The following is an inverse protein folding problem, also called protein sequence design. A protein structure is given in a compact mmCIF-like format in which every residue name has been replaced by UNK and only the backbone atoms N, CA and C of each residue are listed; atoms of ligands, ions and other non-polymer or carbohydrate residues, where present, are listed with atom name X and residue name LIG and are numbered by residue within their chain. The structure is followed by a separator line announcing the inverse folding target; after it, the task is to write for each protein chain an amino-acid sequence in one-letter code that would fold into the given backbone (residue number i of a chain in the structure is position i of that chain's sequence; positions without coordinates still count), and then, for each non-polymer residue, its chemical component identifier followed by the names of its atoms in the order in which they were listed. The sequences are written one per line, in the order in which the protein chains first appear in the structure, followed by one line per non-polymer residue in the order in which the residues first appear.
data_IF_085025505913
#
_entry.id   IF_085025505913
#
_cell.length_a   1.000
_cell.length_b   1.000
_cell.length_c   1.000
_cell.angle_alpha   90.00
_cell.angle_beta   90.00
_cell.angle_gamma   90.00
#
_symmetry.space_group_name_H-M   'P 1'
#
loop_
_entity.id
_entity.type
_entity.pdbx_description
1 polymer ?
#
# COMPACT_ATOMS: atom_id res chain seq x y z
N UNK A 1 13.28 0.51 -16.50
CA UNK A 1 12.95 0.59 -15.43
C UNK A 1 11.76 1.35 -15.34
N UNK A 2 10.83 1.00 -14.94
CA UNK A 2 9.24 2.07 -15.17
C UNK A 2 9.72 2.33 -13.76
N UNK A 3 8.89 4.12 -13.77
CA UNK A 3 8.83 4.71 -12.57
C UNK A 3 7.45 4.87 -12.46
N UNK A 4 7.84 4.57 -10.66
CA UNK A 4 6.68 4.14 -10.08
C UNK A 4 6.23 5.40 -8.65
N UNK A 5 4.90 5.39 -8.30
CA UNK A 5 4.23 6.52 -7.51
C UNK A 5 3.71 5.70 -6.38
N UNK A 6 3.59 6.44 -5.31
CA UNK A 6 2.61 5.76 -3.92
C UNK A 6 2.11 6.30 -3.55
N UNK A 7 0.58 6.70 -3.54
CA UNK A 7 -0.49 7.67 -3.51
C UNK A 7 -1.35 6.98 -2.05
N UNK A 8 -1.39 7.50 -1.19
CA UNK A 8 -2.27 7.77 0.00
C UNK A 8 -3.15 8.70 -0.29
N UNK A 9 -5.00 7.58 0.13
CA UNK A 9 -5.82 8.29 -0.04
C UNK A 9 -6.89 7.98 0.71
N UNK A 10 -7.06 8.84 1.84
CA UNK A 10 -8.39 8.63 2.40
C UNK A 10 -9.90 8.40 1.90
N UNK A 11 -10.60 6.96 1.42
CA UNK A 11 -11.53 6.65 1.40
C UNK A 11 -12.91 7.13 2.16
N UNK A 12 -13.71 7.79 1.96
CA UNK A 12 -15.27 7.92 2.42
C UNK A 12 -15.72 6.65 2.69
N UNK A 13 -16.09 6.68 4.20
CA UNK A 13 -16.77 5.22 5.20
C UNK A 13 -18.06 4.43 4.32
N UNK A 14 -18.42 5.23 3.30
CA UNK A 14 -19.20 4.74 2.74
C UNK A 14 -18.78 3.34 1.58
N UNK A 15 -19.28 1.91 1.73
CA UNK A 15 -19.15 1.60 0.99
C UNK A 15 -18.61 1.14 -0.48
N UNK A 16 -19.90 1.43 -1.09
CA UNK A 16 -20.11 2.02 -2.39
C UNK A 16 -19.12 3.00 -3.40
N UNK A 17 -19.18 4.15 -2.20
CA UNK A 17 -18.25 5.29 -2.84
C UNK A 17 -16.76 4.89 -2.82
N UNK A 18 -16.42 3.66 -1.74
CA UNK A 18 -14.71 3.48 -1.99
C UNK A 18 -14.83 3.02 -3.35
N UNK A 19 -15.96 1.68 -3.35
CA UNK A 19 -15.68 1.03 -4.57
C UNK A 19 -15.43 1.92 -5.85
N UNK A 20 -16.28 2.56 -5.88
CA UNK A 20 -16.26 3.99 -6.91
C UNK A 20 -15.15 4.49 -7.02
N UNK A 21 -14.27 4.78 -5.96
CA UNK A 21 -13.12 5.76 -6.15
C UNK A 21 -11.98 4.36 -6.99
N UNK A 22 -11.42 3.40 -5.74
CA UNK A 22 -10.55 2.11 -6.57
C UNK A 22 -11.31 2.00 -7.92
N UNK A 23 -12.36 1.79 -8.45
CA UNK A 23 -12.56 1.28 -9.59
C UNK A 23 -12.01 2.54 -11.02
N UNK A 24 -12.43 4.32 -10.49
CA UNK A 24 -12.17 5.31 -11.33
C UNK A 24 -10.25 4.89 -11.30
N UNK A 25 -9.67 4.90 -10.14
CA UNK A 25 -7.98 5.05 -10.00
C UNK A 25 -7.91 3.93 -11.07
N UNK A 26 -8.13 2.85 -11.31
CA UNK A 26 -8.00 1.58 -12.07
C UNK A 26 -8.01 2.22 -13.20
N UNK A 27 -8.54 2.60 -13.58
CA UNK A 27 -9.33 2.45 -15.12
C UNK A 27 -8.26 4.12 -15.53
N UNK A 28 -8.64 4.51 -14.66
CA UNK A 28 -7.47 6.12 -15.41
C UNK A 28 -6.11 5.48 -15.82
N UNK A 29 -5.81 4.70 -14.80
CA UNK A 29 -4.46 4.15 -15.09
C UNK A 29 -3.95 3.39 -16.06
N UNK A 30 -4.90 2.24 -16.15
CA UNK A 30 -4.96 1.20 -17.12
C UNK A 30 -5.42 1.89 -18.73
N UNK A 31 -6.53 2.96 -18.79
CA UNK A 31 -6.52 3.88 -19.82
C UNK A 31 -5.03 4.54 -20.50
N UNK A 32 -4.43 4.82 -19.10
CA UNK A 32 -3.01 5.84 -19.96
C UNK A 32 -1.44 4.56 -19.83
N UNK A 33 -2.10 3.95 -20.42
CA UNK A 33 -0.47 2.38 -20.08
C UNK A 33 0.49 2.32 -18.95
N UNK A 34 -0.27 2.95 -17.58
CA UNK A 34 0.04 2.70 -16.73
C UNK A 34 -0.48 1.10 -16.33
N UNK A 35 0.15 0.29 -14.90
CA UNK A 35 -0.38 -0.99 -14.45
C UNK A 35 -0.54 -0.29 -12.68
N UNK A 36 -1.51 -0.88 -11.80
CA UNK A 36 -1.72 -1.31 -10.75
C UNK A 36 -0.81 -2.28 -10.02
N UNK A 37 0.02 -2.00 -9.85
CA UNK A 37 1.24 -3.43 -9.45
C UNK A 37 0.78 -3.78 -7.95
N UNK A 38 -0.20 -3.14 -7.32
CA UNK A 38 -0.02 -3.11 -5.73
C UNK A 38 -1.22 -2.87 -5.05
N UNK A 39 -2.15 -2.63 -4.22
CA UNK A 39 -3.03 -1.99 -3.48
C UNK A 39 -2.84 -2.59 -2.06
N UNK A 40 -2.54 -1.38 -1.18
CA UNK A 40 -2.57 -1.80 0.10
C UNK A 40 -3.76 -1.16 0.81
N UNK A 41 -4.50 -2.56 1.82
CA UNK A 41 -5.66 -1.96 2.36
C UNK A 41 -5.28 -0.81 3.54
N UNK A 42 -6.27 -0.32 3.85
CA UNK A 42 -5.76 0.56 5.44
C UNK A 42 -4.84 0.15 6.42
N UNK A 43 -5.05 -0.83 6.52
CA UNK A 43 -4.49 -1.29 7.86
C UNK A 43 -2.34 -1.50 7.52
N UNK A 44 -2.78 -1.92 6.43
CA UNK A 44 -0.98 -2.62 6.35
C UNK A 44 -0.09 -1.77 7.06
N UNK A 45 -0.24 -0.45 5.65
CA UNK A 45 0.99 0.91 5.59
C UNK A 45 0.58 1.42 7.43
N UNK A 46 -0.42 1.88 7.94
CA UNK A 46 -0.91 2.60 9.15
C UNK A 46 -0.31 1.68 10.06
N UNK A 47 -0.98 0.35 10.47
CA UNK A 47 0.06 -0.39 11.13
C UNK A 47 1.31 -0.53 11.14
N UNK A 48 2.34 -0.57 10.04
CA UNK A 48 3.28 -0.54 9.83
C UNK A 48 4.23 0.83 10.28
N UNK A 49 3.08 1.89 10.06
CA UNK A 49 3.97 3.28 10.35
C UNK A 49 4.08 3.51 11.72
N UNK A 50 2.48 2.81 12.88
CA UNK A 50 2.04 2.80 13.88
C UNK A 50 3.50 1.72 15.01
N UNK A 51 3.74 0.83 14.12
CA UNK A 51 4.83 -0.22 14.90
C UNK A 51 6.05 -0.03 14.55
N UNK A 52 6.35 0.85 13.94
CA UNK A 52 7.20 1.66 13.54
C UNK A 52 7.62 2.90 14.54
N UNK A 53 6.84 3.43 15.11
CA UNK A 53 6.60 4.55 16.14
C UNK A 53 6.77 3.65 17.73
N UNK A 54 6.50 2.47 18.13
CA UNK A 54 6.32 1.74 18.92
C UNK A 54 7.13 0.96 19.12
N UNK A 55 7.71 0.34 18.32
CA UNK A 55 9.14 -0.65 18.67
C UNK A 55 10.55 -0.06 18.51
N UNK A 56 11.20 -0.84 19.30
CA UNK A 56 12.72 -0.77 19.17
C UNK A 56 13.22 -0.18 17.68
N UNK A 57 14.46 0.51 17.36
CA UNK A 57 14.69 0.22 16.16
C UNK A 57 15.38 -0.63 15.60
N UNK A 58 15.93 -1.99 16.69
CA UNK A 58 16.53 -3.18 16.44
C UNK A 58 15.26 -4.50 15.81
N UNK A 59 13.74 -4.14 16.65
CA UNK A 59 12.91 -4.91 16.17
C UNK A 59 11.87 -4.62 14.62
N UNK A 60 12.01 -3.23 14.44
CA UNK A 60 11.51 -2.35 13.13
C UNK A 60 12.55 -3.29 11.62
N UNK A 61 13.61 -3.73 12.30
CA UNK A 61 14.87 -3.82 11.21
C UNK A 61 14.63 -5.22 10.64
N UNK A 62 14.35 -6.22 12.25
CA UNK A 62 14.12 -7.75 11.96
C UNK A 62 13.07 -8.02 11.60
N UNK A 63 11.68 -7.00 11.66
CA UNK A 63 11.02 -7.32 11.15
C UNK A 63 10.71 -6.73 9.47
N UNK A 64 11.51 -6.08 8.69
CA UNK A 64 11.92 -5.76 7.77
C UNK A 64 12.81 -6.87 6.66
N UNK A 65 13.81 -7.52 7.52
CA UNK A 65 14.22 -8.18 7.04
C UNK A 65 13.40 -9.52 6.98
N UNK A 66 12.59 -10.53 7.67
CA UNK A 66 12.04 -11.19 7.63
C UNK A 66 10.86 -11.41 6.63
N UNK A 67 10.28 -9.89 5.96
CA UNK A 67 9.55 -9.55 5.41
C UNK A 67 10.08 -9.65 3.91
N UNK A 68 11.23 -8.90 3.81
CA UNK A 68 12.04 -9.22 2.78
C UNK A 68 12.28 -10.51 2.32
N UNK A 69 12.49 -11.69 3.37
CA UNK A 69 12.86 -12.99 3.12
C UNK A 69 11.74 -13.81 2.08
N UNK A 70 10.16 -13.36 2.82
CA UNK A 70 8.96 -14.25 1.93
C UNK A 70 8.47 -13.30 0.94
N UNK A 71 9.36 -12.56 0.32
CA UNK A 71 9.12 -11.63 -1.23
C UNK A 71 9.88 -12.69 -2.03
N UNK A 72 10.84 -13.20 -1.38
CA UNK A 72 11.96 -13.70 -1.91
C UNK A 72 11.60 -15.46 -2.67
N UNK A 73 10.77 -16.22 -1.87
CA UNK A 73 10.50 -17.16 -2.13
C UNK A 73 9.00 -17.28 -3.03
#
# INVERSE_FOLDING_TARGET
MGKFATYVIQLPSAQASRSEITQGIRTLVEEHGGTITGQSAEDEMTLAEMFEKRLDDFEVQEARAEAAALIKA
#
